data_IF_924456802042
#
_entry.id   IF_924456802042
#
_cell.length_a   1.000
_cell.length_b   1.000
_cell.length_c   1.000
_cell.angle_alpha   90.00
_cell.angle_beta   90.00
_cell.angle_gamma   90.00
#
_symmetry.space_group_name_H-M   'P 1'
#
loop_
_entity.id
_entity.type
_entity.pdbx_description
1 polymer ?
#
# COMPACT_ATOMS: atom_id res chain seq x y z
N UNK A 1 -37.32 -1.32 -37.76
CA UNK A 1 -38.30 -1.28 -36.54
C UNK A 1 -37.70 -0.04 -35.89
N UNK A 2 -36.51 0.13 -35.79
CA UNK A 2 -36.17 1.20 -34.71
C UNK A 2 -36.21 2.70 -35.67
N UNK A 3 -36.10 2.70 -36.83
CA UNK A 3 -35.81 3.83 -37.81
C UNK A 3 -37.42 4.99 -37.84
N UNK A 4 -38.20 3.54 -38.09
CA UNK A 4 -40.23 3.85 -38.21
C UNK A 4 -40.35 4.83 -37.18
N UNK A 5 -40.07 4.57 -35.93
CA UNK A 5 -40.13 4.77 -34.07
C UNK A 5 -39.61 6.49 -34.69
N UNK A 6 -38.16 6.59 -34.60
CA UNK A 6 -37.65 7.65 -34.25
C UNK A 6 -38.31 8.75 -35.67
N UNK A 7 -38.39 8.09 -37.51
CA UNK A 7 -38.91 9.32 -37.98
C UNK A 7 -40.87 9.46 -37.76
N UNK A 8 -41.05 8.42 -37.19
CA UNK A 8 -42.73 9.22 -36.19
C UNK A 8 -42.30 10.42 -35.56
N UNK A 9 -41.44 9.61 -34.29
CA UNK A 9 -41.48 11.09 -33.32
C UNK A 9 -40.75 12.25 -33.85
N UNK A 10 -39.83 12.40 -34.40
CA UNK A 10 -39.54 13.27 -35.55
C UNK A 10 -40.66 14.40 -36.02
N UNK A 11 -41.50 13.36 -36.72
CA UNK A 11 -43.00 14.14 -37.42
C UNK A 11 -43.90 15.12 -35.95
N UNK A 12 -43.86 14.16 -35.05
CA UNK A 12 -44.93 14.53 -33.95
C UNK A 12 -43.97 16.04 -33.30
N UNK A 13 -42.88 15.84 -33.31
CA UNK A 13 -41.91 17.35 -32.58
C UNK A 13 -42.06 18.24 -33.12
N UNK A 14 -41.95 17.97 -34.75
CA UNK A 14 -42.16 18.60 -36.13
C UNK A 14 -43.28 19.77 -35.85
N UNK A 15 -44.62 19.28 -35.31
CA UNK A 15 -45.97 19.64 -34.95
C UNK A 15 -46.13 20.17 -34.13
N UNK A 16 -45.67 20.72 -33.20
CA UNK A 16 -45.33 21.62 -31.22
C UNK A 16 -44.99 22.72 -31.48
N UNK A 17 -45.30 23.61 -30.16
CA UNK A 17 -44.89 24.93 -30.44
C UNK A 17 -43.59 24.41 -30.24
N UNK A 18 -42.95 25.80 -30.59
CA UNK A 18 -41.05 25.59 -30.44
C UNK A 18 -40.92 25.56 -28.97
N UNK A 19 -41.37 25.84 -28.22
CA UNK A 19 -41.11 26.28 -26.26
C UNK A 19 -41.35 24.21 -26.24
N UNK A 20 -42.12 23.85 -26.11
CA UNK A 20 -42.30 22.19 -25.87
C UNK A 20 -41.65 21.37 -26.70
N UNK A 21 -41.60 21.66 -27.86
CA UNK A 21 -40.32 21.38 -28.52
C UNK A 21 -39.08 21.16 -27.98
N UNK A 22 -38.41 22.17 -27.76
CA UNK A 22 -37.21 22.50 -26.80
C UNK A 22 -37.39 21.86 -25.60
N UNK A 23 -38.63 21.63 -24.63
CA UNK A 23 -38.66 20.86 -23.73
C UNK A 23 -38.39 19.08 -23.82
N UNK A 24 -39.65 18.47 -24.61
CA UNK A 24 -39.54 17.68 -24.80
C UNK A 24 -38.04 16.86 -25.71
N UNK A 25 -37.48 17.80 -26.26
CA UNK A 25 -36.10 17.07 -27.19
C UNK A 25 -35.03 17.21 -25.97
N UNK A 26 -34.88 18.21 -24.46
CA UNK A 26 -34.16 17.98 -23.23
C UNK A 26 -34.02 16.91 -22.63
N UNK A 27 -35.54 16.58 -22.41
CA UNK A 27 -35.55 15.60 -21.58
C UNK A 27 -35.62 13.88 -22.06
N UNK A 28 -36.23 13.86 -23.13
CA UNK A 28 -35.35 13.05 -24.03
C UNK A 28 -33.78 12.64 -24.06
N UNK A 29 -33.18 13.94 -24.16
CA UNK A 29 -31.88 13.83 -24.66
C UNK A 29 -31.05 13.59 -22.70
N UNK A 30 -31.91 13.79 -21.69
CA UNK A 30 -31.29 14.13 -20.46
C UNK A 30 -31.77 12.44 -20.18
N UNK A 31 -32.78 11.56 -20.59
CA UNK A 31 -32.97 10.56 -20.68
C UNK A 31 -32.06 9.66 -21.01
N UNK A 32 -31.84 9.54 -22.26
CA UNK A 32 -30.58 8.95 -23.08
C UNK A 32 -29.37 9.10 -22.39
N UNK A 33 -29.15 10.29 -21.93
CA UNK A 33 -27.78 10.73 -21.32
C UNK A 33 -27.93 9.73 -20.01
N UNK A 34 -28.24 9.46 -18.99
CA UNK A 34 -28.80 8.93 -18.28
C UNK A 34 -28.98 7.31 -18.11
N UNK A 35 -29.31 6.47 -19.23
CA UNK A 35 -29.26 5.66 -19.58
C UNK A 35 -28.50 5.17 -20.07
N UNK A 36 -27.13 5.87 -21.05
CA UNK A 36 -25.76 5.05 -21.47
C UNK A 36 -25.13 5.37 -20.27
N UNK A 37 -24.76 6.57 -19.15
CA UNK A 37 -24.31 6.46 -17.85
C UNK A 37 -24.78 5.11 -17.34
N UNK A 38 -25.91 4.98 -17.09
CA UNK A 38 -26.35 3.71 -15.79
C UNK A 38 -25.50 2.10 -16.58
N UNK A 39 -26.26 2.43 -18.15
CA UNK A 39 -25.14 0.91 -18.67
C UNK A 39 -23.57 1.23 -18.79
N UNK A 40 -23.14 2.43 -19.15
CA UNK A 40 -21.58 2.48 -18.78
C UNK A 40 -21.32 1.76 -17.24
N UNK A 41 -21.56 2.17 -16.37
CA UNK A 41 -21.39 2.33 -14.90
C UNK A 41 -21.60 1.13 -15.11
N UNK A 42 -22.48 -0.25 -15.27
CA UNK A 42 -22.42 -1.27 -15.19
C UNK A 42 -21.49 -2.21 -15.93
N UNK A 43 -21.00 -1.67 -17.06
CA UNK A 43 -19.88 -2.66 -17.77
C UNK A 43 -18.77 -2.29 -16.81
N UNK A 44 -18.38 -0.80 -16.61
CA UNK A 44 -17.16 -0.72 -15.49
C UNK A 44 -17.39 -1.59 -14.33
N UNK A 45 -18.05 -1.85 -13.81
CA UNK A 45 -18.16 -2.81 -12.28
C UNK A 45 -18.28 -4.01 -12.58
N UNK A 46 -18.39 -4.37 -13.94
CA UNK A 46 -18.38 -5.78 -14.25
C UNK A 46 -17.23 -6.40 -14.56
N UNK A 47 -15.88 -5.15 -15.21
CA UNK A 47 -14.98 -4.96 -15.65
C UNK A 47 -14.22 -5.21 -14.76
N UNK A 48 -14.29 -3.78 -13.95
CA UNK A 48 -13.67 -4.09 -12.27
C UNK A 48 -13.46 -5.54 -11.13
N UNK A 49 -14.82 -6.11 -11.19
CA UNK A 49 -15.00 -7.49 -10.45
C UNK A 49 -13.90 -8.55 -11.04
N UNK A 50 -13.86 -8.89 -12.83
CA UNK A 50 -12.96 -9.66 -13.26
C UNK A 50 -11.45 -8.78 -13.00
N UNK A 51 -11.33 -7.88 -13.57
CA UNK A 51 -9.90 -7.24 -13.18
C UNK A 51 -9.38 -7.73 -11.94
N UNK A 52 -10.17 -7.68 -10.66
CA UNK A 52 -9.94 -7.83 -9.17
C UNK A 52 -9.69 -9.04 -8.91
N UNK A 53 -10.98 -9.68 -9.40
CA UNK A 53 -10.10 -11.48 -9.33
C UNK A 53 -9.24 -11.98 -10.06
N UNK A 54 -8.53 -11.35 -11.22
CA UNK A 54 -7.92 -11.84 -11.71
C UNK A 54 -6.52 -11.26 -11.02
N UNK A 55 -6.57 -10.57 -10.39
CA UNK A 55 -5.19 -9.44 -9.58
C UNK A 55 -5.15 -10.50 -8.02
N UNK A 56 -6.28 -10.90 -7.29
CA UNK A 56 -6.77 -11.75 -6.29
C UNK A 56 -6.05 -13.21 -6.50
N UNK A 57 -6.39 -13.73 -7.58
CA UNK A 57 -5.68 -15.13 -7.89
C UNK A 57 -4.24 -14.91 -8.12
N UNK A 58 -3.77 -14.00 -9.18
CA UNK A 58 -2.18 -13.93 -9.16
C UNK A 58 -1.35 -13.55 -8.05
N UNK A 59 -2.30 -13.03 -6.93
CA UNK A 59 -1.47 -13.05 -5.69
C UNK A 59 -1.47 -14.01 -5.01
N UNK A 60 -2.81 -15.09 -4.95
CA UNK A 60 -2.78 -16.46 -4.01
C UNK A 60 -1.75 -17.42 -5.05
N UNK A 61 -1.65 -17.07 -5.99
CA UNK A 61 -0.83 -18.20 -7.05
C UNK A 61 1.22 -17.89 -6.50
N UNK A 62 1.13 -16.24 -6.05
CA UNK A 62 2.78 -16.04 -5.25
C UNK A 62 2.58 -15.95 -4.62
N UNK A 63 1.50 -15.98 -3.10
CA UNK A 63 1.31 -16.63 -1.99
C UNK A 63 1.71 -17.91 -1.76
N UNK A 64 1.30 -18.94 -2.43
CA UNK A 64 1.59 -19.96 -2.34
C UNK A 64 2.63 -20.69 -2.75
N UNK A 65 3.39 -20.28 -3.93
CA UNK A 65 5.03 -20.15 -4.79
C UNK A 65 5.56 -20.12 -3.17
N UNK A 66 5.52 -18.51 -2.56
CA UNK A 66 6.84 -18.48 -1.63
C UNK A 66 6.46 -19.15 -0.47
N UNK A 67 5.28 -19.43 0.09
CA UNK A 67 4.79 -20.54 1.42
C UNK A 67 5.22 -22.32 0.99
N UNK A 68 5.60 -22.13 -0.34
CA UNK A 68 6.37 -23.73 -0.52
C UNK A 68 7.78 -23.67 -0.81
N UNK A 69 8.15 -21.99 -1.59
CA UNK A 69 9.59 -22.66 -1.72
C UNK A 69 10.82 -22.00 -0.19
N UNK A 70 10.05 -21.15 0.32
CA UNK A 70 10.52 -20.00 0.88
C UNK A 70 10.03 -19.72 2.66
N UNK A 71 9.23 -20.88 3.14
CA UNK A 71 8.56 -20.84 4.25
C UNK A 71 9.91 -21.01 5.29
N UNK A 72 10.62 -21.64 5.10
CA UNK A 72 11.78 -21.72 6.03
C UNK A 72 12.93 -20.94 6.12
N UNK A 73 13.00 -20.42 5.06
CA UNK A 73 13.62 -18.44 5.28
C UNK A 73 12.65 -18.07 5.83
N UNK A 74 11.42 -17.72 5.61
CA UNK A 74 10.32 -17.08 6.65
C UNK A 74 10.73 -17.09 7.80
N UNK A 75 10.93 -18.53 8.68
CA UNK A 75 10.43 -18.95 9.94
C UNK A 75 11.87 -18.84 10.60
N UNK A 76 13.21 -18.62 9.57
CA UNK A 76 14.62 -18.14 10.17
C UNK A 76 14.86 -16.63 10.56
N UNK A 77 13.79 -15.91 9.65
CA UNK A 77 13.77 -14.52 9.59
C UNK A 77 12.94 -14.08 11.08
N UNK A 78 11.94 -14.76 11.16
CA UNK A 78 11.43 -14.55 12.68
C UNK A 78 11.85 -15.16 13.94
N UNK A 79 12.71 -16.27 13.86
CA UNK A 79 13.56 -16.43 14.77
C UNK A 79 14.35 -15.61 15.35
N UNK A 80 15.16 -15.02 13.75
CA UNK A 80 16.42 -13.95 14.45
C UNK A 80 15.90 -12.71 14.93
N UNK A 81 14.45 -12.59 14.40
CA UNK A 81 13.73 -11.32 15.22
C UNK A 81 13.46 -11.83 16.62
N UNK A 82 12.52 -12.31 17.03
CA UNK A 82 12.66 -13.06 18.49
C UNK A 82 13.83 -12.89 19.20
N UNK A 83 15.29 -13.52 19.25
CA UNK A 83 16.06 -13.55 19.33
C UNK A 83 16.90 -12.21 19.47
N UNK A 84 17.00 -11.50 18.76
CA UNK A 84 16.94 -10.16 19.01
C UNK A 84 15.94 -9.13 19.64
N UNK A 85 14.59 -9.55 19.77
CA UNK A 85 13.88 -8.86 21.39
C UNK A 85 14.00 -9.41 22.32
N UNK A 86 14.75 -10.80 22.58
CA UNK A 86 15.06 -11.28 24.30
C UNK A 86 16.49 -10.68 23.87
N UNK A 87 17.42 -10.27 23.64
CA UNK A 87 18.50 -9.40 23.54
C UNK A 87 18.41 -8.15 24.10
N UNK A 88 17.31 -7.50 23.60
CA UNK A 88 17.07 -6.13 23.83
C UNK A 88 16.51 -6.53 25.33
N UNK A 89 15.29 -7.42 25.76
CA UNK A 89 15.02 -7.23 27.26
C UNK A 89 15.88 -7.44 28.45
N UNK A 90 16.72 -8.35 27.80
CA UNK A 90 17.58 -8.91 28.94
C UNK A 90 18.92 -7.70 29.19
N UNK A 91 19.00 -6.64 28.02
CA UNK A 91 20.13 -5.64 28.49
C UNK A 91 19.64 -4.79 29.28
N UNK A 92 20.37 -4.75 30.41
CA UNK A 92 19.74 -3.45 31.35
C UNK A 92 20.50 -1.81 30.93
N UNK A 93 20.00 -1.07 31.07
CA UNK A 93 21.15 0.23 30.33
C UNK A 93 22.07 0.60 31.40
N UNK A 94 23.59 1.19 31.07
CA UNK A 94 24.42 1.48 31.78
C UNK A 94 24.22 2.27 32.36
N UNK A 95 24.82 2.67 33.73
CA UNK A 95 24.52 3.79 34.80
C UNK A 95 25.49 4.85 34.55
N UNK A 96 26.05 4.85 33.43
CA UNK A 96 27.06 6.20 32.79
C UNK A 96 25.94 6.80 32.25
N UNK A 97 25.93 8.10 32.21
CA UNK A 97 24.76 9.09 31.51
C UNK A 97 24.85 8.71 29.89
N UNK A 98 26.51 8.93 29.16
CA UNK A 98 27.42 8.85 28.11
C UNK A 98 26.77 7.54 27.22
N UNK A 99 26.90 6.29 27.71
CA UNK A 99 26.60 5.22 27.67
C UNK A 99 25.59 4.96 27.68
N UNK A 100 24.25 5.33 28.57
CA UNK A 100 22.75 5.54 28.71
C UNK A 100 22.07 5.86 27.39
N UNK A 101 22.55 7.18 26.90
CA UNK A 101 22.11 8.25 25.29
C UNK A 101 22.80 7.02 24.72
N UNK A 102 23.84 6.38 24.48
CA UNK A 102 24.17 5.32 23.05
C UNK A 102 23.53 4.45 23.33
N UNK A 103 22.67 3.61 24.30
CA UNK A 103 22.20 2.31 24.68
C UNK A 103 20.64 2.55 24.47
N UNK A 104 20.19 3.51 24.40
CA UNK A 104 18.86 4.22 24.38
C UNK A 104 18.33 3.96 22.43
N UNK A 105 19.91 5.25 22.30
CA UNK A 105 19.53 5.45 20.87
C UNK A 105 19.56 4.02 19.74
N UNK A 106 20.86 2.99 20.06
CA UNK A 106 20.84 1.94 19.38
C UNK A 106 19.53 1.41 19.66
N UNK A 107 18.97 0.96 20.52
CA UNK A 107 17.85 0.11 21.22
C UNK A 107 16.81 0.68 20.44
N UNK A 108 16.82 1.92 20.40
CA UNK A 108 15.52 2.58 19.40
C UNK A 108 15.36 1.89 17.74
N UNK A 109 16.94 2.68 17.25
CA UNK A 109 17.56 1.83 15.91
C UNK A 109 16.95 0.31 15.37
N UNK A 110 17.48 -0.70 16.87
CA UNK A 110 16.90 -2.54 16.35
C UNK A 110 16.01 -2.17 16.59
N UNK A 111 14.76 -1.15 17.44
CA UNK A 111 13.67 -1.57 17.79
C UNK A 111 12.81 -1.38 16.29
N UNK A 112 13.61 -0.19 15.46
CA UNK A 112 12.66 0.38 14.32
C UNK A 112 13.00 -1.01 13.08
N UNK A 113 14.74 -1.39 13.32
CA UNK A 113 15.16 -2.61 12.24
C UNK A 113 13.99 -3.81 12.51
N UNK A 114 13.66 -3.85 13.59
CA UNK A 114 13.18 -5.02 13.69
C UNK A 114 11.29 -5.14 13.34
N UNK A 115 11.05 -3.86 13.06
CA UNK A 115 9.66 -3.17 12.36
C UNK A 115 9.92 -3.37 11.16
N UNK A 116 10.81 -2.98 10.52
CA UNK A 116 10.63 -2.99 8.92
C UNK A 116 11.40 -4.43 8.35
N UNK A 117 11.88 -4.86 9.41
CA UNK A 117 12.16 -6.60 8.87
C UNK A 117 10.70 -7.15 9.31
N UNK A 118 9.91 -7.08 10.05
CA UNK A 118 8.29 -7.67 9.79
C UNK A 118 7.72 -7.12 8.60
N UNK A 119 7.84 -5.98 8.90
CA UNK A 119 7.14 -5.83 6.92
C UNK A 119 7.60 -6.39 5.94
N UNK A 120 8.80 -6.43 6.00
CA UNK A 120 9.65 -7.47 4.87
C UNK A 120 8.75 -8.29 4.11
N UNK A 121 8.99 -9.00 5.57
CA UNK A 121 8.30 -10.34 5.81
C UNK A 121 6.29 -10.84 5.55
N UNK A 122 5.60 -9.82 5.80
CA UNK A 122 4.95 -9.44 5.30
C UNK A 122 4.32 -9.21 3.96
N UNK A 123 5.61 -8.46 3.26
CA UNK A 123 5.25 -7.75 2.12
C UNK A 123 5.48 -9.52 1.11
N UNK A 124 6.76 -10.01 1.75
CA UNK A 124 6.93 -11.33 0.91
C UNK A 124 5.92 -12.59 0.80
N UNK A 125 5.86 -12.29 1.82
CA UNK A 125 4.40 -13.74 2.39
C UNK A 125 3.07 -13.15 1.86
N UNK A 126 2.97 -12.07 1.15
CA UNK A 126 1.77 -11.26 0.72
C UNK A 126 1.67 -11.23 -0.91
N UNK A 127 2.91 -12.01 -0.87
CA UNK A 127 3.43 -11.37 -2.70
C UNK A 127 3.58 -10.22 -3.35
N UNK A 128 4.46 -9.23 -2.06
CA UNK A 128 4.35 -7.26 -2.91
C UNK A 128 6.11 -8.25 -2.82
N UNK A 129 6.82 -8.48 -3.43
CA UNK A 129 8.22 -8.44 -3.39
C UNK A 129 9.02 -7.12 -3.63
N UNK A 130 8.05 -6.29 -4.55
CA UNK A 130 8.67 -4.52 -4.83
C UNK A 130 9.03 -3.75 -3.64
N UNK A 131 7.56 -4.20 -2.85
CA UNK A 131 7.46 -3.28 -1.61
C UNK A 131 9.02 -3.77 -0.51
N UNK A 132 8.96 -5.23 -0.47
CA UNK A 132 9.64 -5.55 0.27
C UNK A 132 11.04 -5.20 0.02
N UNK A 133 11.31 -5.32 -1.37
CA UNK A 133 12.88 -4.11 -1.43
C UNK A 133 12.73 -3.06 -1.67
N UNK A 134 11.64 -2.13 -0.90
CA UNK A 134 11.48 -1.24 -1.02
C UNK A 134 12.15 -0.86 0.57
N UNK A 135 11.28 -1.59 1.85
CA UNK A 135 11.77 -1.72 2.88
C UNK A 135 13.00 -2.29 3.28
N UNK A 136 13.40 -3.04 2.39
CA UNK A 136 14.82 -3.71 2.43
C UNK A 136 15.70 -2.29 2.45
N UNK A 137 15.71 -1.90 1.31
CA UNK A 137 16.86 -0.48 1.57
C UNK A 137 16.44 0.31 2.78
N UNK A 138 15.58 0.95 3.32
CA UNK A 138 14.63 1.22 4.77
C UNK A 138 15.62 0.28 5.68
N UNK A 139 16.26 -0.90 5.50
CA UNK A 139 16.44 -1.35 6.81
C UNK A 139 17.80 -1.58 6.92
N UNK A 140 18.51 -1.28 5.88
CA UNK A 140 19.88 -0.93 5.30
C UNK A 140 20.22 0.29 5.72
N UNK A 141 19.70 0.95 5.63
CA UNK A 141 20.12 2.77 6.37
C UNK A 141 20.22 2.55 7.56
N UNK A 142 19.03 2.10 8.33
CA UNK A 142 19.18 1.96 9.42
C UNK A 142 20.11 1.06 9.86
N UNK A 143 20.54 0.38 9.25
CA UNK A 143 22.05 -0.13 9.75
C UNK A 143 23.05 0.50 9.52
N UNK A 144 23.19 0.98 8.70
CA UNK A 144 24.19 1.73 8.45
C UNK A 144 24.80 3.16 9.64
N UNK A 145 23.06 3.73 9.82
CA UNK A 145 22.75 4.91 11.08
C UNK A 145 23.33 4.10 12.15
N UNK A 146 23.06 2.45 11.96
CA UNK A 146 23.34 2.21 13.50
C UNK A 146 25.09 1.79 14.02
N UNK A 147 25.03 1.22 12.81
CA UNK A 147 26.91 1.01 12.62
C UNK A 147 27.55 2.10 12.69
N UNK A 148 27.30 3.64 12.39
CA UNK A 148 27.90 4.94 12.44
C UNK A 148 27.45 5.25 14.07
N UNK A 149 26.21 5.44 14.43
CA UNK A 149 26.18 5.32 15.94
C UNK A 149 27.31 4.96 16.78
N UNK A 150 27.39 3.89 16.68
CA UNK A 150 28.26 2.93 17.46
C UNK A 150 29.54 2.72 17.57
N UNK A 151 29.87 3.48 16.18
CA UNK A 151 31.56 3.79 16.07
C UNK A 151 31.83 5.16 16.62
N UNK A 152 30.82 6.06 16.59
CA UNK A 152 31.63 7.69 16.94
C UNK A 152 30.86 7.54 17.89
N UNK A 153 30.12 6.92 19.24
CA UNK A 153 29.57 7.07 20.18
C UNK A 153 28.89 8.52 20.57
N UNK A 154 28.66 8.35 21.89
CA UNK A 154 27.63 10.20 22.24
C UNK A 154 28.75 11.35 21.96
N UNK A 155 29.76 11.18 21.86
CA UNK A 155 30.55 12.26 21.05
C UNK A 155 30.22 13.17 20.10
N UNK A 156 29.23 12.71 19.15
CA UNK A 156 29.14 13.30 18.32
C UNK A 156 27.85 14.32 18.34
N UNK A 157 28.21 15.69 17.97
CA UNK A 157 27.25 16.43 18.68
C UNK A 157 25.85 16.47 17.73
N UNK A 158 25.32 15.38 16.66
CA UNK A 158 24.32 15.48 16.15
C UNK A 158 23.45 14.07 16.72
N UNK A 159 24.01 13.51 17.15
CA UNK A 159 22.93 12.40 17.39
C UNK A 159 21.92 12.46 18.31
N UNK A 160 21.16 13.21 18.87
CA UNK A 160 20.51 13.90 19.51
C UNK A 160 19.75 14.51 17.80
N UNK A 161 20.24 15.35 17.49
CA UNK A 161 19.38 15.40 15.99
C UNK A 161 18.80 14.31 15.02
N UNK A 162 20.00 13.50 15.17
CA UNK A 162 18.94 11.83 13.90
C UNK A 162 17.90 11.19 14.92
N UNK A 163 17.96 11.00 16.06
CA UNK A 163 16.70 10.71 16.95
C UNK A 163 15.63 11.53 16.62
N UNK A 164 15.44 12.92 16.75
CA UNK A 164 14.75 13.17 16.40
C UNK A 164 13.42 13.46 14.89
N UNK A 165 14.76 12.89 14.14
CA UNK A 165 14.34 13.13 12.26
C UNK A 165 13.92 11.76 12.25
N UNK A 166 14.61 10.55 12.82
CA UNK A 166 13.59 9.24 12.33
C UNK A 166 12.51 8.66 13.12
N UNK A 167 12.14 9.19 14.57
CA UNK A 167 11.01 9.15 15.19
C UNK A 167 9.80 10.42 14.52
#
# INVERSE_FOLDING_TARGET
MGKDIIDRVVQLVETLDHELQAEILKDTLNALVDDEIVTFGEKVRILSLDISRQIERGHSDIRALVQNEWSSSLDLLTLQWAISQELIEEHAAPDNADQRDLFFTLRGLVAKGLLISSEIKCLLAGGYPDGALARWRALYEVTLVAAFVRKHGPGWPSATGLTKALF
#
